data_IF_435174795775
#
_entry.id   IF_435174795775
#
_cell.length_a   1.000
_cell.length_b   1.000
_cell.length_c   1.000
_cell.angle_alpha   90.00
_cell.angle_beta   90.00
_cell.angle_gamma   90.00
#
_symmetry.space_group_name_H-M   'P 1'
#
loop_
_entity.id
_entity.type
_entity.pdbx_description
1 polymer ?
#
# COMPACT_ATOMS: atom_id res chain seq x y z
N UNK A 1 -10.22 -34.15 51.99
CA UNK A 1 -8.93 -33.06 52.91
C UNK A 1 -7.75 -32.47 52.44
N UNK A 2 -7.25 -31.55 51.84
CA UNK A 2 -5.87 -31.17 51.10
C UNK A 2 -4.90 -30.56 52.46
N UNK A 3 -3.90 -31.26 52.42
CA UNK A 3 -3.01 -31.15 53.50
C UNK A 3 -1.27 -30.96 52.48
N UNK A 4 -0.51 -30.92 53.64
CA UNK A 4 0.81 -31.00 53.34
C UNK A 4 1.43 -32.30 53.83
N UNK A 5 0.53 -33.26 54.26
CA UNK A 5 1.63 -34.11 54.70
C UNK A 5 2.24 -35.15 53.63
N UNK A 6 1.90 -34.79 52.00
CA UNK A 6 2.10 -35.51 50.70
C UNK A 6 2.72 -34.23 49.70
N UNK A 7 3.45 -34.77 48.91
CA UNK A 7 3.63 -33.51 47.95
C UNK A 7 2.50 -32.74 46.72
N UNK A 8 1.44 -34.30 46.21
CA UNK A 8 0.25 -33.86 45.51
C UNK A 8 -0.42 -33.18 46.45
N UNK A 9 -0.85 -33.62 47.61
CA UNK A 9 -1.78 -32.51 48.44
C UNK A 9 -1.82 -31.64 48.49
N UNK A 10 0.07 -31.02 48.87
CA UNK A 10 0.63 -29.81 48.98
C UNK A 10 0.23 -29.01 47.95
N UNK A 11 0.92 -29.34 46.73
CA UNK A 11 0.49 -28.42 45.86
C UNK A 11 -0.90 -28.02 44.93
N UNK A 12 -1.75 -28.90 45.52
CA UNK A 12 -3.00 -28.61 45.31
C UNK A 12 -3.89 -27.53 45.84
N UNK A 13 -3.03 -27.29 47.75
CA UNK A 13 -3.40 -26.63 48.78
C UNK A 13 -2.55 -25.45 48.04
N UNK A 14 -1.80 -25.34 47.38
CA UNK A 14 -1.13 -24.28 47.41
C UNK A 14 -1.78 -23.69 45.73
N UNK A 15 -1.94 -24.74 44.65
CA UNK A 15 -3.01 -23.96 44.01
C UNK A 15 -4.76 -23.43 43.92
N UNK A 16 -5.10 -23.96 45.09
CA UNK A 16 -5.96 -23.54 46.21
C UNK A 16 -5.66 -22.05 46.55
N UNK A 17 -4.53 -21.99 47.15
CA UNK A 17 -4.13 -20.52 47.74
C UNK A 17 -3.66 -19.15 46.59
N UNK A 18 -3.39 -19.89 45.34
CA UNK A 18 -3.16 -18.95 44.48
C UNK A 18 -4.55 -18.28 44.17
N UNK A 19 -5.22 -19.03 44.22
CA UNK A 19 -6.56 -17.95 43.69
C UNK A 19 -7.40 -17.55 44.89
N UNK A 20 -6.56 -17.03 46.35
CA UNK A 20 -7.10 -16.91 47.01
C UNK A 20 -8.37 -17.68 47.59
N UNK A 21 -8.60 -18.68 47.41
CA UNK A 21 -9.40 -19.27 48.16
C UNK A 21 -9.21 -20.10 49.58
N UNK A 22 -9.87 -19.48 50.79
CA UNK A 22 -10.09 -20.37 51.76
C UNK A 22 -8.38 -20.27 52.87
N UNK A 23 -7.71 -19.25 52.23
CA UNK A 23 -6.85 -18.53 52.51
C UNK A 23 -6.56 -18.45 54.35
N UNK A 24 -7.94 -18.18 54.95
CA UNK A 24 -8.54 -18.14 55.99
C UNK A 24 -8.37 -19.32 56.84
N UNK A 25 -9.08 -20.44 56.19
CA UNK A 25 -9.15 -21.23 57.19
C UNK A 25 -8.20 -22.19 56.91
N UNK A 26 -7.02 -22.37 55.97
CA UNK A 26 -5.73 -22.86 56.38
C UNK A 26 -4.75 -22.15 56.78
N UNK A 27 -4.79 -20.95 57.17
CA UNK A 27 -3.93 -20.27 58.07
C UNK A 27 -4.23 -20.34 59.58
N UNK A 28 -5.88 -20.33 59.98
CA UNK A 28 -6.11 -21.09 61.11
C UNK A 28 -5.60 -22.30 61.69
N UNK A 29 -6.33 -23.46 60.43
CA UNK A 29 -5.52 -25.01 60.64
C UNK A 29 -3.71 -24.67 61.10
N UNK A 30 -3.11 -23.45 60.44
CA UNK A 30 -1.73 -23.97 60.84
C UNK A 30 -1.09 -23.04 61.69
N UNK A 31 -2.25 -22.27 62.41
CA UNK A 31 -1.55 -21.61 63.93
C UNK A 31 -2.31 -22.07 64.58
N UNK A 32 -3.20 -22.94 64.76
CA UNK A 32 -3.54 -23.71 66.15
C UNK A 32 -3.00 -24.89 65.94
N UNK A 33 -1.80 -25.45 64.72
CA UNK A 33 -0.95 -26.74 65.28
C UNK A 33 -0.02 -26.85 66.42
N UNK A 34 0.21 -27.81 67.08
CA UNK A 34 0.57 -27.81 68.79
C UNK A 34 2.11 -27.89 67.69
N UNK A 35 2.47 -28.69 66.77
CA UNK A 35 3.60 -28.83 66.09
C UNK A 35 4.70 -27.18 65.54
N UNK A 36 4.07 -26.33 65.58
CA UNK A 36 4.16 -25.40 64.47
C UNK A 36 4.41 -24.01 65.35
N UNK A 37 5.66 -22.90 64.89
CA UNK A 37 5.51 -21.95 65.51
C UNK A 37 4.47 -20.93 64.93
N UNK A 38 3.77 -20.47 65.51
CA UNK A 38 2.87 -19.62 64.98
C UNK A 38 3.22 -18.38 63.74
N UNK A 39 4.28 -17.43 64.23
CA UNK A 39 4.86 -16.74 63.01
C UNK A 39 5.38 -17.01 62.18
N UNK A 40 5.67 -18.40 61.81
CA UNK A 40 5.96 -19.23 61.14
C UNK A 40 5.58 -19.67 60.09
N UNK A 41 3.99 -19.97 60.53
CA UNK A 41 2.81 -20.05 59.80
C UNK A 41 2.50 -18.95 59.29
N UNK A 42 2.55 -17.74 59.63
CA UNK A 42 1.82 -16.27 59.07
C UNK A 42 3.11 -15.96 58.26
N UNK A 43 3.94 -16.06 58.22
CA UNK A 43 5.22 -15.54 57.07
C UNK A 43 5.13 -16.24 56.10
N UNK A 44 4.92 -17.55 56.63
CA UNK A 44 5.08 -18.71 55.29
C UNK A 44 3.66 -18.26 54.42
N UNK A 45 2.42 -18.32 55.06
CA UNK A 45 1.41 -17.95 54.21
C UNK A 45 1.31 -16.18 53.62
N UNK A 46 1.43 -15.65 53.92
CA UNK A 46 1.56 -13.74 54.03
C UNK A 46 2.71 -13.78 53.07
N UNK A 47 3.96 -14.17 52.25
CA UNK A 47 4.83 -14.17 51.95
C UNK A 47 4.09 -14.94 50.18
N UNK A 48 3.89 -16.20 50.59
CA UNK A 48 3.41 -16.95 49.43
C UNK A 48 2.14 -16.23 48.38
N UNK A 49 1.30 -15.63 49.45
CA UNK A 49 0.13 -14.69 49.37
C UNK A 49 0.44 -13.48 48.00
N UNK A 50 1.68 -12.81 48.71
CA UNK A 50 1.93 -11.80 47.82
C UNK A 50 3.36 -11.99 46.85
N UNK A 51 4.15 -13.20 47.29
CA UNK A 51 4.96 -13.70 45.64
C UNK A 51 3.43 -13.77 44.85
N UNK A 52 2.82 -14.89 45.04
CA UNK A 52 1.54 -15.60 43.91
C UNK A 52 0.79 -14.11 43.32
N UNK A 53 0.49 -12.87 44.10
CA UNK A 53 -0.09 -12.02 43.58
C UNK A 53 0.85 -11.24 42.47
N UNK A 54 2.11 -11.33 43.25
CA UNK A 54 2.95 -10.32 41.99
C UNK A 54 3.06 -10.94 40.81
N UNK A 55 3.28 -12.61 40.94
CA UNK A 55 3.19 -13.24 39.65
C UNK A 55 2.61 -13.04 38.53
N UNK A 56 1.01 -13.38 39.17
CA UNK A 56 0.04 -13.49 38.23
C UNK A 56 -0.07 -12.16 37.82
N UNK A 57 -0.08 -10.64 38.91
CA UNK A 57 -0.07 -10.08 37.96
C UNK A 57 0.66 -9.26 36.97
N UNK A 58 2.16 -9.54 37.18
CA UNK A 58 3.43 -9.39 35.96
C UNK A 58 2.98 -10.43 34.95
N UNK A 59 2.27 -11.32 35.10
CA UNK A 59 2.04 -12.19 34.12
C UNK A 59 0.90 -11.55 33.40
N UNK A 60 -0.16 -11.33 33.59
CA UNK A 60 -1.18 -10.56 33.33
C UNK A 60 -1.31 -9.24 32.46
N UNK A 61 -0.20 -8.56 33.55
CA UNK A 61 0.40 -6.85 32.63
C UNK A 61 1.18 -7.82 31.18
N UNK A 62 2.18 -8.81 31.33
CA UNK A 62 2.89 -9.07 30.24
C UNK A 62 1.61 -9.56 28.96
N UNK A 63 0.36 -10.61 29.15
CA UNK A 63 0.08 -10.68 28.38
C UNK A 63 -1.15 -9.53 27.63
N UNK A 64 -1.24 -8.78 28.45
CA UNK A 64 -2.09 -7.53 28.14
C UNK A 64 -1.33 -6.90 27.36
N UNK A 65 -0.23 -6.70 27.42
CA UNK A 65 1.01 -5.25 26.20
C UNK A 65 1.27 -6.20 25.07
N UNK A 66 1.36 -7.31 25.26
CA UNK A 66 1.29 -8.51 23.92
C UNK A 66 0.58 -8.44 23.19
N UNK A 67 -0.89 -8.71 23.95
CA UNK A 67 -1.53 -8.27 23.05
C UNK A 67 -2.17 -7.30 22.75
N UNK A 68 -1.96 -5.70 23.23
CA UNK A 68 -2.24 -4.41 22.77
C UNK A 68 -1.37 -4.04 21.86
N UNK A 69 0.22 -4.64 21.89
CA UNK A 69 1.57 -4.74 20.77
C UNK A 69 0.93 -4.95 19.47
N UNK A 70 0.40 -6.01 19.58
CA UNK A 70 -0.30 -7.06 18.34
C UNK A 70 -1.26 -6.16 18.19
N UNK A 71 -2.33 -5.75 18.42
CA UNK A 71 -3.36 -5.15 18.31
C UNK A 71 -2.82 -3.83 17.10
N UNK A 72 -1.61 -2.72 18.04
CA UNK A 72 -1.13 -2.00 17.37
C UNK A 72 -0.41 -1.88 16.01
N UNK A 73 0.06 -2.84 16.55
CA UNK A 73 0.83 -3.27 15.01
C UNK A 73 -0.08 -3.44 13.79
N UNK A 74 -1.20 -4.45 13.90
CA UNK A 74 -2.10 -4.69 12.97
C UNK A 74 -2.45 -2.93 12.55
N UNK A 75 -2.89 -1.96 13.60
CA UNK A 75 -3.57 -0.98 13.17
C UNK A 75 -2.34 -0.09 12.50
N UNK A 76 -0.38 -0.32 12.88
CA UNK A 76 0.34 0.59 11.94
C UNK A 76 0.28 -0.11 10.93
N UNK A 77 0.37 -1.35 10.59
CA UNK A 77 0.65 -2.43 9.35
C UNK A 77 -0.14 -1.65 8.48
N UNK A 78 -1.27 -1.32 8.28
CA UNK A 78 -2.29 0.14 7.35
C UNK A 78 -2.56 -1.03 6.32
N UNK A 79 -2.69 -2.13 6.37
CA UNK A 79 -3.58 -3.55 5.23
C UNK A 79 -3.52 -4.44 6.39
N UNK A 80 -5.00 -4.48 6.54
CA UNK A 80 -4.97 -6.04 7.16
C UNK A 80 -5.74 -7.34 6.67
N UNK A 81 -5.70 -8.14 6.97
CA UNK A 81 -5.43 -9.65 6.17
C UNK A 81 -7.56 -9.24 5.21
N UNK A 82 -8.55 -8.74 5.55
CA UNK A 82 -9.59 -8.40 5.03
C UNK A 82 -9.46 -7.32 3.57
N UNK A 83 -8.16 -6.37 3.77
CA UNK A 83 -8.07 -5.78 2.96
C UNK A 83 -7.37 -6.26 1.61
N UNK A 84 -6.60 -7.04 2.18
CA UNK A 84 -5.82 -8.49 1.47
C UNK A 84 -7.19 -8.72 0.62
N UNK A 85 -7.90 -9.94 1.23
CA UNK A 85 -9.32 -10.62 0.59
C UNK A 85 -10.26 -9.99 -0.55
N UNK A 86 -10.43 -8.17 -0.04
CA UNK A 86 -11.16 -7.02 -0.76
C UNK A 86 -10.50 -7.11 -1.89
N UNK A 87 -8.93 -6.93 -1.35
CA UNK A 87 -8.50 -6.98 -2.92
C UNK A 87 -8.66 -7.65 -3.77
N UNK A 88 -8.07 -8.93 -3.47
CA UNK A 88 -8.57 -10.40 -4.56
C UNK A 88 -9.92 -10.76 -5.16
N UNK A 89 -10.77 -10.59 -3.95
CA UNK A 89 -12.43 -10.20 -4.30
C UNK A 89 -12.71 -9.72 -5.56
N UNK A 90 -11.98 -8.00 -5.92
CA UNK A 90 -12.38 -7.30 -6.98
C UNK A 90 -11.43 -7.83 -7.65
N UNK A 91 -10.01 -8.17 -7.60
CA UNK A 91 -9.36 -8.16 -8.58
C UNK A 91 -9.76 -9.62 -9.98
N UNK A 92 -10.53 -10.55 -9.30
CA UNK A 92 -10.76 -11.76 -9.78
C UNK A 92 -12.15 -11.53 -10.85
N UNK A 93 -12.66 -9.97 -10.55
CA UNK A 93 -13.48 -9.76 -12.19
C UNK A 93 -12.78 -9.19 -13.08
N UNK A 94 -11.62 -8.69 -13.32
CA UNK A 94 -10.84 -8.07 -13.81
C UNK A 94 -10.07 -9.68 -14.35
N UNK A 95 -9.44 -10.37 -13.42
CA UNK A 95 -8.74 -11.80 -13.85
C UNK A 95 -9.56 -13.05 -13.70
N UNK A 96 -10.49 -13.43 -14.19
CA UNK A 96 -11.49 -14.04 -14.35
C UNK A 96 -10.55 -15.89 -14.11
N UNK A 97 -9.62 -15.45 -15.50
CA UNK A 97 -9.29 -16.75 -15.38
C UNK A 97 -8.01 -17.48 -14.61
N UNK A 98 -7.64 -16.37 -13.35
CA UNK A 98 -6.31 -16.86 -12.06
C UNK A 98 -4.97 -16.67 -12.87
N UNK A 99 -5.28 -15.72 -14.27
CA UNK A 99 -3.49 -15.51 -14.83
C UNK A 99 -2.81 -14.74 -13.84
N UNK A 100 -3.22 -14.45 -12.64
CA UNK A 100 -2.40 -13.19 -11.86
C UNK A 100 -1.98 -11.90 -12.66
N UNK A 101 -2.64 -11.66 -13.82
CA UNK A 101 -2.65 -10.42 -14.66
C UNK A 101 -3.42 -10.08 -15.00
N UNK A 102 -3.41 -8.31 -15.00
CA UNK A 102 -4.38 -7.68 -15.67
C UNK A 102 -3.49 -7.23 -16.87
N UNK A 103 -4.70 -6.15 -18.01
CA UNK A 103 -3.61 -5.24 -19.03
C UNK A 103 -3.46 -3.74 -18.05
N UNK A 104 -2.69 -3.23 -18.34
CA UNK A 104 -2.53 -1.81 -18.17
C UNK A 104 -3.99 -0.33 -18.21
N UNK A 105 -4.53 -1.07 -18.92
CA UNK A 105 -5.84 -0.17 -19.61
C UNK A 105 -7.10 -0.49 -18.69
N UNK A 106 -7.02 -1.55 -17.86
CA UNK A 106 -7.81 -2.16 -17.04
C UNK A 106 -7.20 -1.25 -15.51
N UNK A 107 -5.64 -1.25 -15.35
CA UNK A 107 -5.81 -0.81 -13.81
C UNK A 107 -6.45 0.56 -13.52
N UNK A 108 -6.69 1.35 -14.10
CA UNK A 108 -7.27 2.85 -13.49
C UNK A 108 -8.86 2.63 -13.21
N UNK A 109 -9.20 1.67 -13.99
CA UNK A 109 -10.69 1.21 -13.05
C UNK A 109 -10.76 0.13 -12.10
N UNK A 110 -9.76 -0.88 -12.04
CA UNK A 110 -9.58 -1.34 -10.85
C UNK A 110 -9.34 -0.97 -9.62
N UNK A 111 -8.07 0.05 -9.64
CA UNK A 111 -7.78 0.68 -8.22
C UNK A 111 -9.03 1.79 -7.91
N UNK A 112 -9.81 2.01 -9.22
CA UNK A 112 -10.88 3.30 -8.60
C UNK A 112 -12.21 2.42 -7.84
N UNK A 113 -12.54 0.74 -7.73
CA UNK A 113 -13.04 -0.29 -7.98
C UNK A 113 -12.70 -0.45 -6.17
N UNK A 114 -11.84 -0.46 -5.90
CA UNK A 114 -11.56 -0.97 -4.89
C UNK A 114 -11.62 -0.17 -3.91
N UNK A 115 -12.06 -0.39 -1.87
CA UNK A 115 -12.41 -0.28 -1.05
C UNK A 115 -11.73 0.45 -0.26
N UNK A 116 -11.79 2.13 0.51
CA UNK A 116 -10.59 2.10 1.23
C UNK A 116 -9.78 0.76 2.55
N UNK A 117 -8.94 1.09 2.50
CA UNK A 117 -7.68 1.90 2.28
C UNK A 117 -7.13 1.78 1.04
N UNK A 118 -7.39 0.95 0.12
CA UNK A 118 -6.60 0.47 -1.00
C UNK A 118 -6.82 1.25 -2.35
N UNK A 119 -8.26 2.06 -2.00
CA UNK A 119 -8.90 2.82 -3.62
C UNK A 119 -7.72 4.11 -3.46
N UNK A 120 -7.64 3.95 -4.87
CA UNK A 120 -7.27 5.28 -5.44
C UNK A 120 -8.48 5.49 -6.60
N UNK A 121 -9.59 6.97 -6.24
CA UNK A 121 -10.02 7.24 -7.27
C UNK A 121 -9.45 8.29 -8.69
N UNK A 122 -10.65 8.03 -9.30
CA UNK A 122 -10.50 8.83 -11.11
C UNK A 122 -10.37 10.32 -10.10
N UNK A 123 -9.85 11.20 -11.00
CA UNK A 123 -8.88 10.72 -11.85
C UNK A 123 -7.48 10.47 -11.36
N UNK A 124 -7.24 9.37 -11.63
CA UNK A 124 -5.98 8.86 -10.66
C UNK A 124 -4.43 8.22 -11.79
N UNK A 125 -4.60 8.70 -13.00
CA UNK A 125 -3.19 8.95 -14.06
C UNK A 125 -2.28 9.34 -13.38
N UNK A 126 -1.87 10.15 -12.47
CA UNK A 126 -0.70 10.73 -12.00
C UNK A 126 -0.20 9.69 -10.70
N UNK A 127 -1.69 9.26 -9.92
CA UNK A 127 -0.89 8.30 -8.70
C UNK A 127 -0.44 7.02 -9.09
N UNK A 128 -1.23 6.54 -10.66
CA UNK A 128 -0.98 5.39 -10.82
C UNK A 128 0.68 5.12 -12.02
N UNK A 129 0.81 6.30 -12.18
CA UNK A 129 2.41 6.36 -12.68
C UNK A 129 3.21 6.68 -11.90
N UNK A 130 3.41 7.36 -10.04
CA UNK A 130 3.61 7.38 -9.31
C UNK A 130 4.36 6.10 -8.46
N UNK A 131 2.89 4.77 -8.75
CA UNK A 131 3.28 3.92 -8.11
C UNK A 131 4.29 2.99 -9.02
N UNK A 132 4.71 3.34 -10.01
CA UNK A 132 6.17 2.83 -10.63
C UNK A 132 5.85 1.53 -10.89
N UNK A 133 4.40 0.59 -11.01
CA UNK A 133 4.76 -0.35 -11.33
C UNK A 133 5.31 -1.24 -12.49
N UNK A 134 6.06 -2.26 -12.68
CA UNK A 134 6.47 -2.86 -13.33
C UNK A 134 5.56 -3.91 -14.61
N UNK A 135 5.67 -3.63 -16.05
CA UNK A 135 4.96 -3.80 -17.16
C UNK A 135 5.70 -5.24 -17.67
N UNK A 136 5.08 -6.16 -18.08
CA UNK A 136 5.62 -7.62 -18.67
C UNK A 136 4.90 -8.09 -19.99
N UNK A 137 5.58 -9.00 -20.88
CA UNK A 137 5.31 -8.51 -22.26
C UNK A 137 3.38 -8.65 -22.76
N UNK A 138 3.04 -7.77 -23.10
CA UNK A 138 1.52 -7.11 -23.61
C UNK A 138 1.23 -6.57 -23.06
N UNK A 139 1.99 -5.07 -21.64
CA UNK A 139 1.38 -4.43 -21.05
C UNK A 139 0.59 -4.85 -19.86
N UNK A 140 1.05 -5.74 -19.25
CA UNK A 140 0.45 -6.92 -18.48
C UNK A 140 0.93 -7.05 -16.81
N UNK A 141 0.18 -6.58 -15.86
CA UNK A 141 0.88 -5.84 -14.60
C UNK A 141 0.58 -7.62 -13.44
N UNK A 142 1.04 -7.59 -12.80
CA UNK A 142 0.73 -9.41 -11.92
C UNK A 142 0.41 -8.11 -11.08
N UNK A 143 -0.82 -9.24 -9.77
CA UNK A 143 -1.27 -9.01 -9.03
C UNK A 143 -0.34 -8.55 -7.78
N UNK A 144 0.62 -9.25 -7.53
CA UNK A 144 1.30 -8.67 -6.21
C UNK A 144 2.33 -7.65 -6.34
N UNK A 145 2.57 -7.09 -7.53
CA UNK A 145 3.25 -6.07 -7.68
C UNK A 145 2.37 -4.83 -7.34
N UNK A 146 0.94 -4.95 -7.24
CA UNK A 146 -0.27 -3.80 -7.55
C UNK A 146 -0.40 -4.00 -6.04
N UNK A 147 -0.90 -4.94 -5.47
CA UNK A 147 -0.80 -5.13 -4.03
C UNK A 147 0.51 -4.15 -3.18
N UNK A 148 1.57 -5.44 -3.28
CA UNK A 148 2.86 -4.48 -2.79
C UNK A 148 2.88 -3.36 -2.58
N UNK A 149 3.05 -2.43 -4.18
CA UNK A 149 2.73 -1.33 -4.29
C UNK A 149 1.84 -0.34 -3.69
N UNK A 150 0.74 -0.99 -2.99
CA UNK A 150 -0.60 -0.11 -2.44
C UNK A 150 -0.40 -0.37 -1.32
N UNK A 151 0.02 -1.04 -0.75
CA UNK A 151 0.56 -1.82 1.00
C UNK A 151 1.54 -0.70 1.26
N UNK A 152 2.66 -0.63 0.42
CA UNK A 152 3.88 0.51 0.51
C UNK A 152 3.11 2.07 0.54
N UNK A 153 2.01 2.35 -0.46
CA UNK A 153 1.49 3.32 -0.29
C UNK A 153 0.81 4.03 1.02
N UNK A 154 0.45 2.96 1.65
CA UNK A 154 -0.65 2.66 2.80
C UNK A 154 0.15 3.64 3.98
N UNK A 155 1.28 2.49 4.35
CA UNK A 155 2.30 2.21 5.11
C UNK A 155 3.13 3.27 5.56
N UNK A 156 3.52 4.31 4.20
CA UNK A 156 4.30 5.09 3.92
C UNK A 156 3.22 6.56 4.45
N UNK A 157 2.44 6.17 4.36
CA UNK A 157 1.05 7.49 4.95
C UNK A 157 0.69 7.36 6.31
N UNK A 158 0.72 5.76 7.17
CA UNK A 158 0.57 5.69 8.31
C UNK A 158 1.54 6.27 9.21
N UNK A 159 2.56 6.24 8.86
CA UNK A 159 3.64 6.89 10.07
C UNK A 159 5.05 6.88 9.01
N UNK A 160 6.33 8.13 9.28
CA UNK A 160 7.24 7.69 8.83
C UNK A 160 8.59 7.05 10.25
N UNK A 161 7.97 5.98 10.77
CA UNK A 161 8.54 5.46 12.09
C UNK A 161 9.71 4.42 11.19
N UNK A 162 10.81 4.82 11.69
CA UNK A 162 12.44 3.96 11.47
C UNK A 162 11.30 2.10 11.30
N UNK A 163 10.88 1.84 12.62
CA UNK A 163 10.40 0.43 12.43
C UNK A 163 9.84 -0.66 11.98
N UNK A 164 9.07 1.00 11.41
CA UNK A 164 7.77 -0.15 10.04
C UNK A 164 8.36 0.38 9.18
N UNK A 165 9.55 0.96 8.66
CA UNK A 165 10.38 0.93 7.41
C UNK A 165 11.06 -0.40 7.60
N UNK A 166 11.81 -1.17 8.78
CA UNK A 166 12.04 -2.43 8.46
C UNK A 166 11.54 -3.58 8.47
N UNK A 167 9.96 -3.40 9.24
CA UNK A 167 9.21 -4.26 9.15
C UNK A 167 8.51 -4.52 7.67
N UNK A 168 8.08 -3.43 6.78
CA UNK A 168 7.91 -3.22 5.27
C UNK A 168 8.95 -4.18 4.11
N UNK A 169 10.84 -3.58 4.96
CA UNK A 169 11.94 -4.62 4.01
C UNK A 169 11.06 -5.77 4.49
N UNK A 170 10.93 -6.44 5.53
CA UNK A 170 10.94 -8.11 5.86
C UNK A 170 10.07 -8.56 5.15
N UNK A 171 8.86 -7.84 5.14
CA UNK A 171 7.34 -8.36 4.68
C UNK A 171 7.29 -8.56 2.92
N UNK A 172 8.54 -7.42 2.69
CA UNK A 172 8.73 -7.77 1.10
C UNK A 172 9.64 -8.81 0.84
N UNK A 173 10.71 -8.63 1.88
CA UNK A 173 11.30 -10.48 1.39
C UNK A 173 10.75 -11.53 1.75
N UNK A 174 9.66 -11.92 2.64
CA UNK A 174 9.16 -12.93 2.88
C UNK A 174 8.15 -12.74 1.32
N UNK A 175 7.39 -11.89 0.61
CA UNK A 175 6.98 -11.86 -0.25
C UNK A 175 7.46 -12.28 -1.59
N UNK A 176 8.72 -11.94 -1.69
CA UNK A 176 9.60 -12.79 -2.79
C UNK A 176 9.99 -14.18 -2.60
N UNK A 177 9.58 -14.18 -1.46
CA UNK A 177 9.95 -16.01 -1.28
C UNK A 177 8.94 -16.86 -1.48
N UNK A 178 7.59 -16.45 -1.16
CA UNK A 178 6.19 -16.98 -1.53
C UNK A 178 6.02 -16.90 -3.15
N UNK A 179 6.49 -16.15 -3.75
CA UNK A 179 6.20 -16.16 -5.51
C UNK A 179 7.92 -16.22 -6.18
N UNK A 180 8.29 -16.86 -5.95
CA UNK A 180 9.60 -17.71 -6.81
C UNK A 180 9.53 -17.16 -8.49
N UNK A 181 8.15 -17.33 -8.92
CA UNK A 181 7.73 -17.40 -10.55
C UNK A 181 7.57 -16.18 -10.91
N UNK A 182 7.31 -15.36 -9.45
CA UNK A 182 7.75 -13.63 -10.01
C UNK A 182 8.94 -12.78 -10.48
N UNK A 183 10.06 -13.91 -9.90
CA UNK A 183 11.44 -12.96 -10.12
C UNK A 183 11.95 -13.95 -11.03
N UNK A 184 11.40 -14.56 -12.25
CA UNK A 184 11.96 -14.80 -13.66
C UNK A 184 11.30 -13.99 -14.86
N UNK A 185 10.02 -13.03 -14.62
CA UNK A 185 9.39 -12.58 -15.80
C UNK A 185 10.22 -11.41 -15.58
N UNK A 186 10.40 -10.74 -16.66
CA UNK A 186 11.22 -9.91 -17.60
C UNK A 186 10.44 -8.71 -17.27
N UNK A 187 11.16 -7.44 -17.02
CA UNK A 187 10.23 -6.41 -16.83
C UNK A 187 10.91 -4.94 -17.69
N UNK A 188 9.54 -4.74 -19.19
CA UNK A 188 10.05 -4.37 -19.97
C UNK A 188 9.68 -3.00 -19.80
N UNK A 189 9.04 -2.18 -19.18
CA UNK A 189 8.54 -1.23 -18.50
C UNK A 189 8.34 -0.68 -17.67
N UNK A 190 7.63 0.48 -17.06
CA UNK A 190 6.66 0.94 -15.81
C UNK A 190 5.65 2.24 -16.22
N UNK A 191 4.95 1.56 -15.26
CA UNK A 191 3.83 3.03 -15.52
C UNK A 191 4.38 4.23 -15.38
N UNK A 192 5.49 4.47 -14.69
CA UNK A 192 5.62 5.72 -14.95
C UNK A 192 6.43 6.19 -16.18
N UNK A 193 7.30 4.83 -17.17
CA UNK A 193 8.01 4.96 -18.27
C UNK A 193 6.67 5.10 -19.26
N UNK A 194 5.87 4.42 -19.39
CA UNK A 194 4.56 5.06 -20.13
C UNK A 194 4.10 5.88 -20.20
N UNK A 195 3.83 6.82 -19.38
CA UNK A 195 3.37 8.14 -18.99
C UNK A 195 4.50 9.12 -19.30
N UNK A 196 5.34 9.09 -19.33
CA UNK A 196 6.63 9.57 -19.51
C UNK A 196 6.53 10.25 -21.38
N UNK A 197 6.13 8.41 -22.07
CA UNK A 197 6.60 8.22 -23.34
C UNK A 197 5.63 8.89 -23.99
N UNK A 198 4.15 8.91 -23.19
CA UNK A 198 2.89 9.59 -23.72
C UNK A 198 2.67 10.91 -23.69
N UNK A 199 3.21 11.53 -22.47
CA UNK A 199 3.43 13.09 -22.78
C UNK A 199 4.52 13.53 -23.87
N UNK A 200 5.75 12.99 -24.00
CA UNK A 200 6.56 13.27 -24.92
C UNK A 200 5.97 13.00 -26.18
N UNK A 201 5.49 12.03 -26.71
CA UNK A 201 4.56 11.98 -27.74
C UNK A 201 3.58 13.25 -27.90
N UNK A 202 2.60 13.32 -27.11
CA UNK A 202 2.04 14.59 -27.08
C UNK A 202 2.73 16.02 -26.98
N UNK A 203 4.02 15.83 -26.97
CA UNK A 203 4.45 17.57 -27.01
C UNK A 203 5.43 17.44 -28.31
N UNK A 204 5.69 15.80 -29.11
CA UNK A 204 6.30 16.38 -30.31
C UNK A 204 4.60 16.02 -31.23
N UNK A 205 4.04 15.40 -31.06
CA UNK A 205 2.27 15.76 -32.06
C UNK A 205 2.08 17.39 -31.70
N UNK A 206 1.94 17.94 -31.21
CA UNK A 206 1.60 19.40 -30.67
C UNK A 206 2.61 20.22 -31.47
N UNK A 207 4.01 20.51 -31.24
CA UNK A 207 5.10 20.64 -31.89
C UNK A 207 4.81 20.31 -33.53
N UNK A 208 4.70 18.92 -34.18
CA UNK A 208 4.62 18.35 -35.35
C UNK A 208 3.50 19.39 -35.89
N UNK A 209 2.54 19.55 -35.38
CA UNK A 209 0.71 19.71 -35.97
C UNK A 209 0.93 21.37 -36.10
N UNK A 210 1.84 22.37 -35.10
CA UNK A 210 2.06 23.55 -34.84
C UNK A 210 3.13 23.88 -36.17
N UNK A 211 3.81 23.22 -36.21
CA UNK A 211 5.12 22.88 -37.47
C UNK A 211 4.26 22.91 -38.92
N UNK A 212 3.60 22.39 -39.15
CA UNK A 212 2.69 21.97 -40.19
C UNK A 212 1.96 23.06 -40.48
N UNK A 213 0.82 23.84 -39.71
CA UNK A 213 0.32 25.15 -39.54
C UNK A 213 1.23 26.28 -40.13
N UNK A 214 1.96 26.37 -39.72
CA UNK A 214 3.33 27.55 -40.16
C UNK A 214 3.77 27.36 -41.41
N UNK A 215 3.82 25.84 -41.76
CA UNK A 215 4.27 25.62 -43.65
C UNK A 215 3.24 25.88 -44.44
N UNK A 216 1.76 25.60 -44.37
CA UNK A 216 0.94 25.56 -44.91
C UNK A 216 0.49 27.52 -44.95
N UNK A 217 0.72 27.99 -43.70
CA UNK A 217 0.12 29.78 -43.62
C UNK A 217 1.46 30.49 -44.86
N UNK A 218 2.91 29.49 -44.52
CA UNK A 218 3.81 30.37 -45.21
C UNK A 218 3.69 29.93 -47.07
N UNK A 219 3.32 28.84 -46.87
CA UNK A 219 3.15 28.47 -48.91
C UNK A 219 1.87 29.15 -49.56
N UNK A 220 0.92 29.63 -48.58
CA UNK A 220 -0.44 30.17 -48.88
C UNK A 220 -0.04 31.64 -48.99
N UNK A 221 0.98 32.05 -48.18
CA UNK A 221 1.57 33.65 -48.68
C UNK A 221 2.52 33.67 -49.58
N UNK A 222 3.39 32.97 -49.83
CA UNK A 222 4.01 33.02 -51.33
C UNK A 222 2.99 32.32 -52.53
N UNK A 223 2.19 31.85 -52.12
CA UNK A 223 1.24 31.63 -53.63
C UNK A 223 0.47 32.95 -53.77
N UNK A 224 0.04 33.61 -52.54
CA UNK A 224 -0.97 34.62 -52.94
C UNK A 224 0.35 35.93 -53.42
N UNK A 225 1.43 36.04 -52.90
CA UNK A 225 2.55 37.10 -53.48
C UNK A 225 2.39 36.77 -54.64
N UNK A 226 3.08 35.64 -55.48
CA UNK A 226 3.11 35.25 -56.92
C UNK A 226 2.02 35.85 -57.75
N UNK A 227 0.20 35.57 -57.10
CA UNK A 227 -0.32 35.90 -57.67
C UNK A 227 -0.75 37.36 -58.00
N UNK A 228 -0.36 38.11 -57.01
CA UNK A 228 -0.34 39.59 -56.75
C UNK A 228 0.75 40.10 -58.16
N UNK A 229 2.08 39.37 -57.80
CA UNK A 229 3.00 40.02 -58.67
C UNK A 229 2.28 39.70 -60.05
N UNK A 230 1.75 38.60 -60.40
CA UNK A 230 1.84 38.56 -62.10
C UNK A 230 0.49 39.07 -62.54
N UNK A 231 -0.82 39.87 -61.36
CA UNK A 231 -1.43 40.74 -61.66
C UNK A 231 -0.78 41.87 -61.96
N UNK A 232 0.16 42.12 -61.13
CA UNK A 232 0.79 43.45 -61.32
C UNK A 232 1.58 43.78 -62.58
N UNK A 233 1.75 42.60 -63.16
CA UNK A 233 2.53 42.50 -64.40
C UNK A 233 1.85 42.74 -65.72
N UNK A 234 0.41 42.19 -65.83
CA UNK A 234 -0.58 41.88 -66.44
C UNK A 234 -1.31 43.27 -66.52
N UNK A 235 -1.34 43.84 -65.60
CA UNK A 235 -1.47 45.53 -65.20
C UNK A 235 -1.30 46.20 -66.01
N UNK A 236 0.03 46.15 -65.55
CA UNK A 236 1.28 46.82 -66.38
C UNK A 236 1.07 47.03 -68.12
N UNK A 237 1.03 45.60 -68.24
CA UNK A 237 1.13 45.04 -69.99
C UNK A 237 0.01 45.59 -70.67
N UNK A 238 -1.34 45.78 -69.77
CA UNK A 238 -2.72 46.07 -70.37
C UNK A 238 -2.25 47.49 -70.51
N UNK A 239 -1.86 48.97 -69.44
CA UNK A 239 -1.33 50.05 -69.29
C UNK A 239 -0.82 50.49 -70.30
N UNK A 240 0.15 49.39 -71.05
CA UNK A 240 0.96 49.57 -71.93
C UNK A 240 1.04 49.49 -73.39
N UNK A 241 -0.48 49.09 -73.73
CA UNK A 241 -0.76 48.30 -74.67
C UNK A 241 -2.24 49.28 -74.96
N UNK A 242 -2.72 50.17 -74.17
CA UNK A 242 -3.65 51.73 -74.41
C UNK A 242 -3.21 52.39 -76.07
N UNK A 243 -3.76 52.65 -76.64
CA UNK A 243 -3.25 53.29 -78.04
C UNK A 243 -3.71 54.70 -77.31
N UNK A 244 -2.16 55.37 -77.64
CA UNK A 244 -2.70 57.07 -77.47
C UNK A 244 -3.70 57.74 -79.11
N UNK A 245 -4.81 57.54 -78.86
CA UNK A 245 -5.44 58.36 -79.98
C UNK A 245 -5.39 59.50 -79.45
N UNK A 246 -4.99 60.90 -80.43
CA UNK A 246 -5.25 61.88 -79.90
C UNK A 246 -6.71 62.02 -80.26
N UNK A 247 -7.54 62.46 -79.34
CA UNK A 247 -9.14 63.73 -79.99
C UNK A 247 -8.58 64.89 -80.49
N UNK A 248 -9.24 65.00 -81.44
CA UNK A 248 -9.19 66.45 -82.54
C UNK A 248 -10.28 67.03 -81.97
#
# INVERSE_FOLDING_TARGET
>A
MVNFETFGNSMMLLFRLTTAAAWNEILHVMINSPVQRQFVSFTYMTSYIVVAYIVIINMYVAVILENFHEAQEQELAGVTDEDVDMFYEVWSNYDVKATQFITYDQLSDFLNELKSPLRIPKPNAVKVAALNLPLTNGDKLHCLDVLEALSAVIVGKVTESEPLKKLSGEVYKMSVKVFPIRNTLETITTTFMLRKEFKAALTIQKAFRKWKLRQNHTTAKKKLERSFSSLRKSLRSLRSSRPTSPLT
#
